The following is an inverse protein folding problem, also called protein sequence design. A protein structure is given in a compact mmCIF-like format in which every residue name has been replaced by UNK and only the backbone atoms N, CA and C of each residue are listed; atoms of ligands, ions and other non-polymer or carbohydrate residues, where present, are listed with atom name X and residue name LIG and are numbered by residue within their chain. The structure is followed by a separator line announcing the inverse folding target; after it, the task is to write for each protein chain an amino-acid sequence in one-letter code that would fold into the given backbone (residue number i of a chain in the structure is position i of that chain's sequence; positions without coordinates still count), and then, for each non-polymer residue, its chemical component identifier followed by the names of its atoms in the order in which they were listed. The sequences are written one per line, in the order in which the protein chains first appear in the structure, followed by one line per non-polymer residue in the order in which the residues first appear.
data_IF_787485075013
#
_entry.id   IF_787485075013
#
_cell.length_a   1.000
_cell.length_b   1.000
_cell.length_c   1.000
_cell.angle_alpha   90.00
_cell.angle_beta   90.00
_cell.angle_gamma   90.00
#
_symmetry.space_group_name_H-M   'P 1'
#
loop_
_entity.id
_entity.type
_entity.pdbx_description
1 polymer ?
#
# COMPACT_ATOMS: atom_id res chain seq x y z
N UNK A 1 38.03 -18.40 -91.28
CA UNK A 1 38.63 -18.59 -90.09
C UNK A 1 38.13 -17.58 -88.88
N UNK A 2 37.13 -18.46 -88.14
CA UNK A 2 36.93 -18.16 -86.33
C UNK A 2 38.50 -17.32 -85.52
N UNK A 3 38.95 -16.05 -85.45
CA UNK A 3 39.99 -16.19 -84.34
C UNK A 3 39.99 -16.60 -83.24
N UNK A 4 40.07 -17.32 -82.77
CA UNK A 4 39.98 -17.70 -81.28
C UNK A 4 40.09 -16.98 -79.99
N UNK A 5 40.82 -15.75 -80.26
CA UNK A 5 40.73 -14.78 -79.48
C UNK A 5 39.88 -14.29 -79.29
N UNK A 6 38.46 -13.97 -80.12
CA UNK A 6 37.73 -13.25 -79.85
C UNK A 6 36.74 -13.96 -78.85
N UNK A 7 36.51 -15.14 -79.11
CA UNK A 7 35.84 -16.02 -77.86
C UNK A 7 36.15 -16.02 -76.56
N UNK A 8 37.63 -16.14 -76.52
CA UNK A 8 38.02 -15.82 -74.76
C UNK A 8 37.65 -14.24 -74.37
N UNK A 9 37.43 -13.39 -75.44
CA UNK A 9 37.15 -12.08 -74.72
C UNK A 9 35.99 -12.04 -74.38
N UNK A 10 34.80 -12.67 -75.38
CA UNK A 10 33.82 -12.75 -75.26
C UNK A 10 33.22 -13.58 -73.33
N UNK A 11 33.95 -14.97 -73.12
CA UNK A 11 34.04 -15.58 -72.10
C UNK A 11 34.52 -14.83 -71.32
N UNK A 12 35.44 -14.10 -71.04
CA UNK A 12 36.01 -13.31 -70.09
C UNK A 12 34.96 -12.02 -69.15
N UNK A 13 34.29 -11.63 -70.42
CA UNK A 13 33.36 -10.62 -70.05
C UNK A 13 31.61 -10.88 -69.34
N UNK A 14 31.37 -12.13 -70.04
CA UNK A 14 30.53 -12.85 -69.16
C UNK A 14 30.84 -13.30 -67.82
N UNK A 15 31.82 -13.58 -67.68
CA UNK A 15 32.56 -14.27 -66.05
C UNK A 15 32.49 -12.75 -65.58
N UNK A 16 33.50 -11.88 -66.03
CA UNK A 16 33.55 -10.67 -65.27
C UNK A 16 31.95 -9.44 -64.92
N UNK A 17 31.07 -9.77 -65.59
CA UNK A 17 29.73 -9.85 -65.25
C UNK A 17 28.96 -10.20 -64.52
N UNK A 18 29.07 -11.66 -64.73
CA UNK A 18 28.53 -12.28 -63.67
C UNK A 18 28.83 -12.35 -61.98
N UNK A 19 30.39 -11.86 -62.30
CA UNK A 19 31.11 -11.78 -60.51
C UNK A 19 30.65 -10.34 -60.14
N UNK A 20 30.45 -9.69 -61.28
CA UNK A 20 29.94 -8.21 -60.53
C UNK A 20 28.53 -8.21 -60.12
N UNK A 21 27.78 -9.23 -60.60
CA UNK A 21 26.19 -9.09 -60.65
C UNK A 21 26.01 -10.27 -59.08
N UNK A 22 26.88 -11.11 -58.65
CA UNK A 22 27.09 -11.87 -57.48
C UNK A 22 27.58 -10.98 -56.43
N UNK A 23 28.57 -9.81 -56.20
CA UNK A 23 28.94 -8.89 -55.46
C UNK A 23 27.89 -8.21 -54.98
N UNK A 24 27.34 -7.67 -56.51
CA UNK A 24 26.13 -6.62 -56.18
C UNK A 24 24.93 -7.43 -55.57
N UNK A 25 24.28 -8.84 -55.75
CA UNK A 25 23.52 -9.36 -55.18
C UNK A 25 24.02 -9.55 -53.45
N UNK A 26 25.11 -9.96 -53.00
CA UNK A 26 25.58 -10.38 -51.77
C UNK A 26 25.67 -8.98 -51.31
N UNK A 27 26.01 -7.67 -51.65
CA UNK A 27 26.09 -6.65 -51.21
C UNK A 27 24.62 -6.10 -50.51
N UNK A 28 23.79 -6.34 -51.43
CA UNK A 28 22.41 -5.71 -51.39
C UNK A 28 21.87 -6.99 -49.98
N UNK A 29 21.71 -7.96 -50.12
CA UNK A 29 20.86 -9.11 -49.21
C UNK A 29 22.10 -8.93 -47.58
N UNK A 30 23.32 -8.60 -47.89
CA UNK A 30 24.16 -8.44 -46.65
C UNK A 30 23.28 -6.71 -45.80
N UNK A 31 23.54 -5.72 -46.56
CA UNK A 31 22.90 -4.84 -45.86
C UNK A 31 20.99 -5.04 -45.57
N UNK A 32 20.17 -5.52 -46.45
CA UNK A 32 18.96 -6.00 -46.38
C UNK A 32 19.00 -6.75 -44.79
N UNK A 33 19.62 -7.82 -44.44
CA UNK A 33 20.11 -8.54 -43.51
C UNK A 33 20.40 -7.47 -42.46
N UNK A 34 21.36 -6.54 -42.24
CA UNK A 34 21.58 -5.79 -41.31
C UNK A 34 20.40 -4.42 -41.30
N UNK A 35 19.83 -4.20 -41.68
CA UNK A 35 18.53 -3.40 -41.82
C UNK A 35 17.42 -4.32 -40.65
N UNK A 36 17.23 -5.74 -41.06
CA UNK A 36 16.19 -6.30 -40.37
C UNK A 36 16.33 -6.86 -38.97
N UNK A 37 17.79 -7.05 -38.38
CA UNK A 37 18.19 -6.87 -37.23
C UNK A 37 18.52 -5.75 -37.07
N UNK A 38 18.18 -4.46 -37.16
CA UNK A 38 18.22 -3.09 -36.59
C UNK A 38 16.67 -3.30 -36.31
N UNK A 39 15.70 -3.11 -36.84
CA UNK A 39 14.48 -3.14 -36.92
C UNK A 39 13.87 -4.22 -35.70
N UNK A 40 14.59 -5.42 -35.83
CA UNK A 40 14.06 -6.70 -35.12
C UNK A 40 14.53 -6.09 -33.62
N UNK A 41 16.02 -5.81 -32.99
CA UNK A 41 16.09 -4.83 -32.19
C UNK A 41 15.25 -3.80 -31.16
N UNK A 42 15.03 -2.81 -32.38
CA UNK A 42 14.05 -1.83 -31.85
C UNK A 42 12.50 -2.47 -31.31
N UNK A 43 12.23 -3.68 -32.13
CA UNK A 43 10.74 -4.66 -31.50
C UNK A 43 11.13 -4.82 -30.21
N UNK A 44 12.48 -5.21 -30.23
CA UNK A 44 12.60 -6.18 -28.55
C UNK A 44 12.61 -5.60 -27.73
N UNK A 45 13.24 -3.96 -28.00
CA UNK A 45 13.06 -3.19 -26.94
C UNK A 45 11.59 -2.55 -26.63
N UNK A 46 11.24 -2.32 -27.37
CA UNK A 46 9.73 -2.15 -27.26
C UNK A 46 8.96 -2.96 -26.69
N UNK A 47 9.22 -4.38 -26.97
CA UNK A 47 8.38 -5.58 -26.22
C UNK A 47 8.92 -5.24 -24.94
N UNK A 48 10.31 -5.47 -24.31
CA UNK A 48 10.99 -5.23 -23.10
C UNK A 48 10.12 -3.76 -22.38
N UNK A 49 9.98 -2.70 -23.13
CA UNK A 49 9.96 -1.58 -22.07
C UNK A 49 8.05 -2.00 -22.04
N UNK A 50 7.06 -2.61 -23.24
CA UNK A 50 5.81 -2.60 -22.52
C UNK A 50 5.74 -4.24 -21.85
N UNK A 51 6.50 -5.04 -21.98
CA UNK A 51 6.33 -5.71 -20.58
C UNK A 51 6.53 -5.12 -19.13
N UNK A 52 7.83 -4.51 -19.04
CA UNK A 52 7.69 -3.85 -17.82
C UNK A 52 6.61 -2.69 -17.29
N UNK A 53 6.30 -2.20 -18.28
CA UNK A 53 4.88 -1.25 -18.19
C UNK A 53 3.68 -2.16 -17.59
N UNK A 54 3.73 -3.40 -18.21
CA UNK A 54 2.72 -4.17 -17.73
C UNK A 54 2.75 -4.73 -16.07
N UNK A 55 4.11 -4.96 -15.68
CA UNK A 55 4.99 -5.73 -14.68
C UNK A 55 4.28 -4.09 -13.42
N UNK A 56 4.56 -3.20 -13.80
CA UNK A 56 4.23 -2.13 -12.77
C UNK A 56 3.18 -1.45 -12.91
N UNK A 57 1.56 -1.96 -14.22
CA UNK A 57 0.37 -2.07 -14.29
C UNK A 57 -0.31 -2.77 -13.07
N UNK A 58 0.35 -4.25 -12.89
CA UNK A 58 -0.10 -5.34 -12.01
C UNK A 58 0.15 -5.08 -10.84
N UNK A 59 1.58 -4.32 -10.75
CA UNK A 59 1.99 -3.46 -9.18
C UNK A 59 1.19 -3.13 -8.34
N UNK A 60 0.88 -1.67 -9.08
CA UNK A 60 -0.18 -0.93 -8.93
C UNK A 60 -1.47 -1.22 -8.60
N UNK A 61 -1.72 -2.24 -9.33
CA UNK A 61 -3.39 -2.75 -8.99
C UNK A 61 -3.27 -3.71 -7.61
N UNK A 62 -2.40 -4.51 -7.65
CA UNK A 62 -2.09 -4.87 -5.88
C UNK A 62 -2.20 -4.12 -5.06
N UNK A 63 -1.29 -2.97 -5.28
CA UNK A 63 -0.99 -2.01 -4.16
C UNK A 63 -2.12 -1.48 -3.57
N UNK A 64 -3.31 -0.86 -4.97
CA UNK A 64 -4.69 -0.37 -5.10
C UNK A 64 -5.64 -1.32 -4.26
N UNK A 65 -5.47 -2.63 -4.33
CA UNK A 65 -6.49 -3.66 -3.30
C UNK A 65 -5.82 -3.88 -2.33
N UNK A 66 -4.55 -3.85 -2.12
CA UNK A 66 -4.02 -3.44 -0.87
C UNK A 66 -4.75 -2.61 0.21
N UNK A 67 -4.13 -1.21 -0.72
CA UNK A 67 -5.11 0.05 -0.01
C UNK A 67 -6.36 -0.35 0.64
N UNK A 68 -7.32 -0.66 -0.45
CA UNK A 68 -8.59 -0.32 -0.08
C UNK A 68 -8.80 -1.61 1.26
N UNK A 69 -8.04 -2.94 1.38
CA UNK A 69 -8.14 -3.41 2.08
C UNK A 69 -7.60 -3.01 3.45
N UNK A 70 -6.88 -2.04 3.58
CA UNK A 70 -6.28 -1.36 4.74
C UNK A 70 -6.94 -0.49 5.18
N UNK A 71 -7.73 0.53 4.08
CA UNK A 71 -8.69 1.17 4.23
C UNK A 71 -9.87 0.74 5.50
N UNK A 72 -10.60 -0.63 4.79
CA UNK A 72 -11.89 -1.13 5.48
C UNK A 72 -11.32 -1.48 6.80
N UNK A 73 -9.89 -2.08 7.28
CA UNK A 73 -9.67 -2.62 8.63
C UNK A 73 -9.50 -1.25 9.50
N UNK A 74 -9.12 -0.16 9.21
CA UNK A 74 -8.79 1.09 9.43
C UNK A 74 -10.58 1.64 10.06
N UNK A 75 -11.16 1.14 9.14
CA UNK A 75 -12.94 1.85 9.50
C UNK A 75 -13.49 0.71 10.71
N UNK A 76 -12.84 -0.74 10.33
CA UNK A 76 -14.00 -1.47 11.52
C UNK A 76 -12.74 -0.76 12.82
N UNK A 77 -11.48 -0.48 13.05
CA UNK A 77 -10.65 -0.57 14.23
C UNK A 77 -11.50 1.18 14.72
N UNK A 78 -11.53 1.99 13.48
CA UNK A 78 -12.43 3.16 14.58
C UNK A 78 -13.91 2.88 14.92
N UNK A 79 -14.29 1.83 14.29
CA UNK A 79 -15.84 1.61 14.80
C UNK A 79 -15.85 1.18 16.23
N UNK A 80 -14.63 -0.42 16.42
CA UNK A 80 -14.44 -0.76 17.37
C UNK A 80 -13.98 0.21 18.49
N UNK A 81 -13.14 1.30 18.62
CA UNK A 81 -12.96 1.98 19.57
C UNK A 81 -14.22 2.98 19.93
N UNK A 82 -14.91 3.75 18.69
CA UNK A 82 -15.86 4.20 19.16
C UNK A 82 -17.01 3.76 20.26
N UNK A 83 -17.25 2.26 19.74
CA UNK A 83 -18.11 1.09 20.61
C UNK A 83 -17.20 1.21 21.79
N UNK A 84 -16.42 0.53 22.25
CA UNK A 84 -15.51 1.05 23.03
C UNK A 84 -15.24 1.89 24.21
N UNK A 85 -15.69 2.92 23.49
CA UNK A 85 -15.57 4.37 23.69
C UNK A 85 -17.05 4.92 25.09
N UNK A 86 -18.02 4.13 24.00
CA UNK A 86 -19.52 3.99 24.39
C UNK A 86 -19.42 3.38 25.32
N UNK A 87 -19.08 2.01 25.54
CA UNK A 87 -19.26 1.40 26.81
C UNK A 87 -18.32 1.88 27.62
N UNK A 88 -17.09 2.56 27.84
CA UNK A 88 -16.66 3.05 28.42
C UNK A 88 -17.44 4.13 29.61
N UNK A 89 -18.25 4.73 28.46
CA UNK A 89 -19.21 6.33 28.93
C UNK A 89 -20.12 5.67 29.92
N UNK A 90 -20.79 4.06 29.52
CA UNK A 90 -21.97 3.73 30.30
C UNK A 90 -21.55 3.15 31.71
N UNK A 91 -20.25 2.56 31.60
CA UNK A 91 -19.56 2.34 32.68
C UNK A 91 -19.63 2.69 33.55
N UNK A 92 -19.24 4.12 33.19
CA UNK A 92 -18.96 5.33 34.29
C UNK A 92 -20.14 6.11 35.04
N UNK A 93 -20.63 5.64 34.07
CA UNK A 93 -22.41 6.14 34.67
C UNK A 93 -23.15 5.39 35.05
N UNK A 94 -22.92 4.07 34.91
CA UNK A 94 -23.45 2.78 35.79
C UNK A 94 -22.94 2.57 36.99
N UNK A 95 -22.12 3.70 37.36
CA UNK A 95 -21.65 3.11 38.86
C UNK A 95 -22.29 4.69 39.51
N UNK A 96 -23.31 4.27 40.12
CA UNK A 96 -24.20 5.27 41.09
C UNK A 96 -23.28 5.46 42.34
N UNK A 97 -22.89 3.65 43.04
CA UNK A 97 -22.37 3.77 44.21
C UNK A 97 -21.04 4.90 44.30
N UNK A 98 -20.30 4.76 43.04
CA UNK A 98 -19.10 6.19 42.88
C UNK A 98 -19.35 7.34 42.92
N UNK A 99 -20.85 8.02 42.48
CA UNK A 99 -21.11 9.38 43.20
C UNK A 99 -21.66 9.38 44.24
N UNK A 100 -22.28 8.46 45.13
CA UNK A 100 -22.91 8.67 46.40
C UNK A 100 -21.31 8.55 47.51
N UNK A 101 -20.32 8.13 47.14
CA UNK A 101 -19.39 8.02 47.84
C UNK A 101 -18.62 9.61 47.11
N UNK A 102 -18.32 9.94 46.08
CA UNK A 102 -17.69 10.86 45.52
C UNK A 102 -18.66 11.97 46.23
N UNK A 103 -19.69 11.97 46.78
CA UNK A 103 -20.39 13.59 47.31
C UNK A 103 -20.21 13.54 48.40
N UNK A 104 -20.18 12.31 49.48
CA UNK A 104 -20.34 11.95 50.52
C UNK A 104 -19.38 12.51 50.90
N UNK A 105 -17.62 12.35 50.08
CA UNK A 105 -16.15 12.83 50.61
C UNK A 105 -16.60 14.49 50.05
N UNK A 106 -17.13 14.99 49.44
CA UNK A 106 -16.99 16.69 49.34
C UNK A 106 -18.12 16.93 50.52
N UNK A 107 -19.01 16.23 51.01
CA UNK A 107 -20.06 16.92 52.09
C UNK A 107 -18.91 16.80 53.12
N UNK A 108 -17.96 15.68 54.02
CA UNK A 108 -16.88 15.70 54.62
C UNK A 108 -15.82 16.84 54.67
N UNK A 109 -15.51 16.94 53.12
CA UNK A 109 -14.73 18.21 53.04
C UNK A 109 -15.26 19.75 53.57
N UNK A 110 -16.50 19.60 53.12
CA UNK A 110 -16.78 20.77 53.72
C UNK A 110 -17.47 20.90 54.89
N UNK A 111 -17.48 20.02 55.77
CA UNK A 111 -17.19 20.00 57.55
C UNK A 111 -18.99 19.74 58.17
N UNK A 112 -19.53 18.99 56.63
CA UNK A 112 -20.64 18.20 56.77
C UNK A 112 -20.49 17.23 58.47
N UNK A 113 -21.54 17.08 59.26
CA UNK A 113 -21.50 16.21 60.06
C UNK A 113 -22.05 15.49 59.88
N UNK A 114 -21.14 13.99 60.41
CA UNK A 114 -21.57 12.17 60.54
C UNK A 114 -23.26 11.82 59.80
N UNK A 115 -23.75 12.62 60.83
CA UNK A 115 -25.06 12.07 60.42
C UNK A 115 -26.08 12.68 59.57
N UNK A 116 -25.39 13.61 59.07
CA UNK A 116 -26.19 14.56 58.11
C UNK A 116 -25.23 13.70 56.69
N UNK A 117 -23.98 13.16 56.76
CA UNK A 117 -23.52 12.19 55.41
C UNK A 117 -24.68 11.16 55.49
N UNK A 118 -24.71 10.36 56.56
CA UNK A 118 -25.15 8.93 56.79
C UNK A 118 -26.55 9.47 56.02
N UNK A 119 -27.51 9.90 56.05
CA UNK A 119 -29.20 10.35 55.96
C UNK A 119 -28.85 10.70 54.20
N UNK A 120 -28.25 11.74 54.10
CA UNK A 120 -28.45 12.67 52.55
C UNK A 120 -27.65 11.35 51.46
N UNK A 121 -26.54 10.63 51.34
CA UNK A 121 -25.59 10.01 50.87
C UNK A 121 -26.28 7.79 51.48
N UNK A 122 -27.19 8.21 51.90
CA UNK A 122 -27.68 6.71 52.63
C UNK A 122 -26.77 5.85 52.85
N UNK A 123 -25.76 6.50 53.10
CA UNK A 123 -24.18 5.50 53.63
C UNK A 123 -25.10 4.81 55.21
N UNK A 124 -24.34 3.02 55.49
CA UNK A 124 -24.36 2.26 56.67
C UNK A 124 -23.64 3.00 57.67
N UNK A 125 -23.51 3.39 58.82
CA UNK A 125 -22.52 4.08 59.31
C UNK A 125 -21.48 3.34 59.56
N UNK A 126 -21.21 1.64 59.41
CA UNK A 126 -19.26 1.77 59.13
C UNK A 126 -18.78 1.93 58.03
N UNK A 127 -19.49 2.45 56.77
CA UNK A 127 -18.88 3.22 55.55
C UNK A 127 -18.86 4.24 55.91
N UNK A 128 -19.59 5.04 55.93
CA UNK A 128 -19.36 6.63 56.72
C UNK A 128 -18.21 7.17 57.74
N UNK A 129 -18.33 6.26 58.79
CA UNK A 129 -16.87 5.96 59.93
C UNK A 129 -15.62 6.22 59.50
N UNK A 130 -15.91 4.82 58.18
CA UNK A 130 -14.76 4.86 57.42
C UNK A 130 -13.34 5.83 56.45
N UNK A 131 -14.76 6.46 55.66
CA UNK A 131 -14.48 7.84 55.11
C UNK A 131 -14.42 9.01 55.36
N UNK A 132 -14.96 9.05 57.25
CA UNK A 132 -14.46 10.16 58.04
C UNK A 132 -12.78 10.10 58.32
N UNK A 133 -12.54 8.75 58.88
CA UNK A 133 -11.24 8.62 59.00
C UNK A 133 -10.49 8.57 58.27
N UNK A 134 -10.64 8.34 56.53
CA UNK A 134 -9.30 9.07 55.85
C UNK A 134 -9.51 10.34 55.32
N UNK A 135 -10.41 10.57 55.32
CA UNK A 135 -10.77 12.33 54.81
C UNK A 135 -11.11 13.43 55.94
N UNK A 136 -10.94 13.39 56.73
CA UNK A 136 -11.10 14.26 58.04
C UNK A 136 -9.55 14.62 58.99
N UNK A 137 -8.61 13.69 58.57
CA UNK A 137 -7.92 13.30 58.87
C UNK A 137 -6.51 14.08 58.40
N UNK A 138 -6.83 15.17 57.13
CA UNK A 138 -5.99 15.92 56.87
C UNK A 138 -6.72 17.24 56.93
#
# INVERSE_FOLDING_TARGET
MKDPNLLYMIAASIVLLLAVLVIVLWLRTSQLARQMRALRQNMDTEKQSSSQTQILRAEVSELRTALANMSNRIGQIQQRTEEVAQQQDTIREADPQARIYSRAVKMIELGAPMEEVMSECELPRAEAELLFSLHQKN
#
